data_IF_351063850895
#
_entry.id   IF_351063850895
#
_cell.length_a   1.000
_cell.length_b   1.000
_cell.length_c   1.000
_cell.angle_alpha   90.00
_cell.angle_beta   90.00
_cell.angle_gamma   90.00
#
_symmetry.space_group_name_H-M   'P 1'
#
loop_
_entity.id
_entity.type
_entity.pdbx_description
1 polymer ?
#
# COMPACT_ATOMS: atom_id res chain seq x y z
N UNK A 1 -5.15 -14.47 12.81
CA UNK A 1 -4.20 -14.92 12.58
C UNK A 1 -3.38 -13.98 13.22
N UNK A 2 -1.40 -14.78 13.66
CA UNK A 2 -0.86 -14.05 14.49
C UNK A 2 0.61 -13.73 13.58
N UNK A 3 1.03 -12.98 12.87
CA UNK A 3 1.95 -12.72 12.08
C UNK A 3 3.51 -12.26 12.74
N UNK A 4 3.98 -12.40 12.75
CA UNK A 4 5.75 -12.88 13.20
C UNK A 4 5.91 -11.88 12.48
N UNK A 5 6.60 -9.97 13.18
CA UNK A 5 7.21 -9.74 12.39
C UNK A 5 8.81 -9.14 13.53
N UNK A 6 9.93 -9.73 12.50
CA UNK A 6 11.58 -9.34 13.38
C UNK A 6 11.91 -8.07 13.10
N UNK A 7 12.24 -7.46 14.50
CA UNK A 7 12.72 -6.32 14.85
C UNK A 7 14.22 -6.58 14.83
N UNK A 8 14.70 -6.91 13.69
CA UNK A 8 15.92 -6.97 13.52
C UNK A 8 16.28 -7.02 11.83
N UNK A 9 17.26 -6.50 11.64
CA UNK A 9 18.58 -6.84 10.57
C UNK A 9 19.66 -7.94 10.19
N UNK A 10 19.78 -8.57 9.67
CA UNK A 10 20.64 -9.88 9.34
C UNK A 10 21.85 -9.47 8.22
N UNK A 11 23.18 -9.14 8.20
CA UNK A 11 23.91 -8.72 7.48
C UNK A 11 24.34 -10.32 6.90
N UNK A 12 24.94 -11.17 5.84
CA UNK A 12 25.08 -11.94 5.22
C UNK A 12 26.60 -11.99 4.55
N UNK A 13 27.53 -12.10 5.04
CA UNK A 13 29.09 -11.97 4.92
C UNK A 13 29.10 -13.43 3.57
N UNK A 14 29.84 -12.92 2.99
CA UNK A 14 30.49 -13.48 1.52
C UNK A 14 30.75 -15.57 1.77
N UNK A 15 31.16 -15.66 3.13
CA UNK A 15 31.42 -16.43 3.28
C UNK A 15 30.54 -17.23 4.45
N UNK A 16 29.81 -19.08 3.97
CA UNK A 16 28.33 -19.06 5.36
C UNK A 16 29.17 -18.52 6.48
N UNK A 17 28.00 -18.64 7.64
CA UNK A 17 28.70 -18.80 8.72
C UNK A 17 28.00 -19.83 9.55
N UNK A 18 28.54 -20.15 10.53
CA UNK A 18 28.03 -21.69 11.52
C UNK A 18 26.64 -21.12 12.65
N UNK A 19 26.48 -19.67 12.94
CA UNK A 19 25.59 -18.96 13.37
C UNK A 19 25.87 -17.51 12.72
N UNK A 20 24.70 -16.19 12.92
CA UNK A 20 24.98 -15.52 12.33
C UNK A 20 24.43 -14.40 13.22
N UNK A 21 24.37 -14.56 14.71
CA UNK A 21 24.08 -13.71 16.40
C UNK A 21 24.90 -12.70 16.18
N UNK A 22 25.99 -12.34 15.40
CA UNK A 22 27.09 -11.39 15.67
C UNK A 22 26.78 -10.39 14.26
N UNK A 23 25.80 -11.04 13.01
CA UNK A 23 25.43 -9.91 12.18
C UNK A 23 24.23 -9.84 12.36
N UNK A 24 23.63 -10.01 13.68
CA UNK A 24 21.75 -9.32 13.59
C UNK A 24 22.65 -7.90 13.99
N UNK A 25 21.70 -6.90 13.43
CA UNK A 25 21.65 -5.80 13.53
C UNK A 25 20.46 -4.98 13.99
N UNK A 26 20.72 -4.11 15.50
CA UNK A 26 19.52 -3.27 15.81
C UNK A 26 18.70 -2.56 14.87
N UNK A 27 17.41 -2.09 14.71
CA UNK A 27 17.12 -1.21 14.29
C UNK A 27 17.29 -0.21 14.68
N UNK A 28 17.54 -0.02 15.55
CA UNK A 28 18.37 1.85 16.21
C UNK A 28 19.88 1.42 15.92
N UNK A 29 20.58 0.60 15.59
CA UNK A 29 22.19 0.59 14.89
C UNK A 29 21.52 0.96 13.49
N UNK A 30 20.90 0.32 12.42
CA UNK A 30 20.89 0.52 11.44
C UNK A 30 20.66 2.57 11.19
N UNK A 31 19.63 2.84 12.07
CA UNK A 31 19.12 3.86 11.93
C UNK A 31 20.00 4.95 12.42
N UNK A 32 21.08 4.93 13.58
CA UNK A 32 21.45 5.79 13.84
C UNK A 32 23.40 5.34 13.35
N UNK A 33 23.28 4.41 11.89
CA UNK A 33 24.65 4.48 11.49
C UNK A 33 24.56 5.36 10.08
N UNK A 34 25.54 6.53 9.96
CA UNK A 34 25.53 6.93 9.10
C UNK A 34 26.10 6.13 7.71
N UNK A 35 26.41 5.26 7.33
CA UNK A 35 26.40 4.63 6.43
C UNK A 35 25.16 4.21 5.92
N UNK A 36 24.02 4.02 6.73
CA UNK A 36 23.22 3.30 6.02
C UNK A 36 22.05 4.42 5.45
N UNK A 37 22.29 5.68 5.71
CA UNK A 37 21.69 7.31 5.73
C UNK A 37 21.11 7.19 4.00
N UNK A 38 22.40 7.11 3.06
CA UNK A 38 22.46 7.29 1.83
C UNK A 38 21.39 5.82 1.00
N UNK A 39 21.03 4.64 2.05
CA UNK A 39 20.70 3.49 1.46
C UNK A 39 18.96 3.54 1.98
N UNK A 40 18.40 4.11 2.15
CA UNK A 40 16.59 4.46 2.58
C UNK A 40 16.48 3.15 3.47
N UNK A 41 17.00 2.77 4.56
CA UNK A 41 16.35 2.04 5.31
C UNK A 41 14.43 1.58 5.67
N UNK A 42 14.26 2.91 5.13
CA UNK A 42 12.39 3.04 5.74
C UNK A 42 11.96 2.34 4.14
N UNK A 43 12.35 2.55 2.99
CA UNK A 43 11.78 1.74 2.03
C UNK A 43 12.64 0.72 1.57
N UNK A 44 13.50 -0.11 1.92
CA UNK A 44 14.22 -0.94 1.05
C UNK A 44 14.27 -2.27 2.26
N UNK A 45 14.36 -2.94 2.45
CA UNK A 45 14.45 -4.38 2.47
C UNK A 45 15.62 -5.47 2.21
N UNK A 46 16.25 -4.05 2.01
CA UNK A 46 17.95 -4.24 1.75
C UNK A 46 18.78 -3.51 1.55
N UNK A 47 20.09 -3.30 2.43
CA UNK A 47 21.07 -2.44 2.69
C UNK A 47 22.17 -3.23 2.06
N UNK A 48 23.32 -2.84 1.81
CA UNK A 48 24.65 -3.09 1.72
C UNK A 48 25.48 -2.53 2.87
N UNK A 49 26.24 -3.09 3.70
CA UNK A 49 27.45 -2.40 4.68
C UNK A 49 28.72 -2.48 3.98
N UNK A 50 29.13 -1.26 4.95
CA UNK A 50 30.46 -1.13 4.54
C UNK A 50 31.33 -2.40 3.82
N UNK A 51 31.28 -3.69 4.65
CA UNK A 51 32.27 -4.48 3.78
C UNK A 51 31.17 -4.89 2.41
N UNK A 52 30.23 -4.35 2.06
CA UNK A 52 29.85 -4.20 0.74
C UNK A 52 28.67 -5.70 0.54
N UNK A 53 28.53 -6.25 2.03
CA UNK A 53 27.84 -7.56 2.29
C UNK A 53 26.19 -7.29 2.26
N UNK A 54 25.31 -7.60 1.76
CA UNK A 54 23.37 -7.80 1.61
C UNK A 54 22.95 -7.65 3.47
N UNK A 55 22.52 -6.68 3.97
CA UNK A 55 21.58 -6.57 5.06
C UNK A 55 20.51 -7.11 4.63
N UNK A 56 19.86 -7.38 5.24
CA UNK A 56 18.36 -7.99 5.10
C UNK A 56 17.60 -7.24 6.41
N UNK A 57 16.14 -6.94 6.01
CA UNK A 57 15.69 -6.21 7.15
C UNK A 57 13.71 -6.09 6.92
N UNK A 58 13.00 -5.73 7.55
CA UNK A 58 12.16 -5.72 6.72
C UNK A 58 11.56 -3.99 7.40
N UNK A 59 11.89 -3.23 5.52
CA UNK A 59 11.35 -1.95 5.52
C UNK A 59 10.00 -1.14 6.41
N UNK A 60 9.91 0.01 6.75
CA UNK A 60 8.44 0.42 7.75
C UNK A 60 7.25 -0.63 6.50
N UNK A 61 7.88 0.00 5.29
CA UNK A 61 6.63 -0.01 3.94
C UNK A 61 6.70 -1.48 4.41
N UNK A 62 7.58 -2.76 4.45
CA UNK A 62 7.26 -4.33 4.57
C UNK A 62 6.11 -4.28 5.73
N UNK A 63 6.64 -4.04 6.89
CA UNK A 63 5.87 -3.75 8.31
C UNK A 63 4.81 -3.58 8.21
N UNK A 64 4.13 -2.59 7.53
CA UNK A 64 2.60 -2.11 7.28
C UNK A 64 1.97 -2.97 6.48
N UNK A 65 2.77 -3.77 5.32
CA UNK A 65 2.16 -4.56 4.30
C UNK A 65 1.82 -5.90 5.26
N UNK A 66 2.40 -6.51 6.36
CA UNK A 66 2.62 -7.46 7.36
C UNK A 66 1.04 -6.95 8.39
N UNK A 67 1.03 -5.99 8.63
CA UNK A 67 -0.04 -5.03 9.43
C UNK A 67 -1.57 -5.17 8.62
N UNK A 68 -1.63 -4.87 7.41
CA UNK A 68 -2.87 -4.61 6.46
C UNK A 68 -3.26 -6.22 6.29
N UNK A 69 -1.85 -6.71 6.03
CA UNK A 69 -2.56 -8.35 6.11
C UNK A 69 -3.21 -9.02 6.62
N UNK A 70 -2.53 -8.48 8.19
CA UNK A 70 -3.27 -9.79 9.31
C UNK A 70 -4.40 -8.75 10.24
N UNK A 71 -4.76 -7.64 9.33
CA UNK A 71 -5.98 -6.95 10.20
C UNK A 71 -7.07 -7.29 9.47
N UNK A 72 -6.61 -7.66 8.16
CA UNK A 72 -7.59 -8.32 6.45
C UNK A 72 -8.51 -9.61 7.06
N UNK A 73 -7.88 -10.24 7.77
CA UNK A 73 -8.03 -11.72 8.40
C UNK A 73 -8.32 -11.50 10.10
N UNK A 74 -8.79 -10.35 10.37
CA UNK A 74 -9.43 -10.27 12.39
C UNK A 74 -8.11 -10.71 13.00
N UNK A 75 -7.14 -10.95 12.48
CA UNK A 75 -5.94 -11.00 13.17
C UNK A 75 -4.94 -10.08 13.55
N UNK A 76 -3.66 -10.20 13.83
CA UNK A 76 -2.85 -9.31 14.55
C UNK A 76 -1.28 -9.31 14.50
N UNK A 77 -0.40 -8.67 14.88
CA UNK A 77 0.94 -9.02 14.70
C UNK A 77 1.58 -9.44 15.94
N UNK A 78 2.94 -9.84 16.14
CA UNK A 78 3.66 -10.16 17.23
C UNK A 78 4.99 -9.65 16.70
N UNK A 79 5.99 -9.06 17.90
CA UNK A 79 6.94 -8.61 17.55
C UNK A 79 8.13 -9.42 18.18
N UNK A 80 9.48 -9.21 17.48
CA UNK A 80 10.31 -10.53 18.12
C UNK A 80 11.71 -9.44 17.83
N UNK A 81 12.23 -9.29 18.23
CA UNK A 81 11.24 -8.03 19.98
C UNK A 81 12.25 -6.99 20.23
N UNK A 82 10.64 -5.91 20.83
CA UNK A 82 10.76 -5.09 20.95
C UNK A 82 12.05 -4.14 21.30
N UNK A 83 13.11 -4.89 22.14
CA UNK A 83 14.23 -4.42 22.47
C UNK A 83 15.05 -3.57 21.67
N UNK A 84 15.19 -4.21 20.30
CA UNK A 84 15.84 -3.71 19.14
C UNK A 84 15.13 -2.63 18.49
N UNK A 85 14.45 -1.91 18.87
CA UNK A 85 14.06 -0.60 18.70
C UNK A 85 14.63 0.67 19.08
N UNK A 86 14.85 1.89 18.84
CA UNK A 86 15.39 3.45 19.20
C UNK A 86 14.75 3.81 20.08
N UNK A 87 15.38 4.14 21.62
CA UNK A 87 14.90 4.49 22.51
C UNK A 87 15.06 6.07 23.20
N UNK A 88 16.02 6.03 22.57
CA UNK A 88 17.00 7.39 22.21
C UNK A 88 16.36 8.74 21.98
N UNK A 89 15.37 8.94 20.94
CA UNK A 89 14.79 9.64 20.15
C UNK A 89 14.86 9.35 18.96
N UNK A 90 16.03 8.58 18.46
CA UNK A 90 16.34 8.21 17.14
C UNK A 90 15.03 7.44 16.62
N UNK A 91 14.63 7.34 15.39
CA UNK A 91 13.91 7.09 14.30
C UNK A 91 13.24 5.74 14.99
N UNK A 92 11.97 5.51 15.73
CA UNK A 92 11.24 4.05 16.19
C UNK A 92 10.62 3.91 15.68
N UNK A 93 10.60 2.09 15.24
CA UNK A 93 9.84 1.52 14.05
C UNK A 93 8.31 1.87 15.05
N UNK A 94 8.02 0.86 16.37
CA UNK A 94 7.11 1.76 17.55
C UNK A 94 6.37 2.90 16.97
N UNK A 95 6.86 3.62 16.82
CA UNK A 95 6.16 5.14 17.09
C UNK A 95 5.71 4.96 15.45
N UNK A 96 6.75 4.20 14.39
CA UNK A 96 5.92 4.57 13.00
C UNK A 96 4.77 3.68 13.01
N UNK A 97 4.79 2.63 13.61
CA UNK A 97 3.96 1.18 13.48
C UNK A 97 2.53 2.31 13.76
N UNK A 98 3.02 2.73 15.30
CA UNK A 98 2.03 3.65 15.87
C UNK A 98 1.07 4.61 15.07
N UNK A 99 1.81 5.31 14.53
CA UNK A 99 1.32 6.46 13.59
C UNK A 99 0.54 5.85 12.01
N UNK A 100 1.26 4.95 11.50
CA UNK A 100 0.33 4.19 10.62
C UNK A 100 -0.95 3.53 11.31
N UNK A 101 -1.18 3.06 12.25
CA UNK A 101 -2.29 1.90 12.80
C UNK A 101 -3.58 3.28 13.34
N UNK A 102 -2.84 4.78 13.72
CA UNK A 102 -3.99 5.45 14.24
C UNK A 102 -3.73 6.60 13.14
N UNK A 103 -3.10 6.51 11.72
CA UNK A 103 -3.27 7.28 10.69
C UNK A 103 -4.45 6.66 9.83
N UNK A 104 -4.58 5.48 9.80
CA UNK A 104 -5.40 4.56 9.10
C UNK A 104 -6.72 4.87 10.65
N UNK A 105 -7.20 5.36 11.01
CA UNK A 105 -8.10 6.05 12.15
C UNK A 105 -9.03 7.23 11.92
N UNK A 106 -7.59 7.81 11.13
CA UNK A 106 -8.41 9.09 10.69
C UNK A 106 -9.11 9.47 9.26
N UNK A 107 -9.31 8.76 9.00
CA UNK A 107 -9.82 8.61 7.48
C UNK A 107 -9.03 8.81 6.49
N UNK A 108 -7.16 8.74 6.76
CA UNK A 108 -6.55 9.46 5.42
C UNK A 108 -6.41 8.09 5.16
N UNK A 109 -6.80 7.40 4.37
CA UNK A 109 -5.86 6.33 3.83
C UNK A 109 -4.86 6.71 2.85
N UNK A 110 -3.93 6.59 3.19
CA UNK A 110 -2.80 6.50 1.52
C UNK A 110 -2.36 5.05 0.61
N UNK A 111 -3.65 4.63 0.49
CA UNK A 111 -3.48 3.32 -0.49
C UNK A 111 -3.22 4.09 -1.47
N UNK A 112 -2.65 3.89 -2.19
CA UNK A 112 -2.18 4.29 -4.22
C UNK A 112 -3.78 4.34 -4.70
N UNK A 113 -4.10 5.55 -5.21
CA UNK A 113 -5.34 5.49 -5.68
C UNK A 113 -5.15 4.78 -7.28
N UNK A 114 -6.49 3.81 -7.37
CA UNK A 114 -6.85 3.52 -8.55
C UNK A 114 -6.86 4.16 -10.08
N UNK A 115 -5.11 4.15 -10.66
CA UNK A 115 -5.20 4.89 -11.97
C UNK A 115 -6.13 4.35 -12.97
N UNK A 116 -6.92 5.07 -13.38
CA UNK A 116 -7.93 4.35 -14.72
C UNK A 116 -8.33 5.90 -15.51
N UNK A 117 -8.61 5.27 -16.51
CA UNK A 117 -9.14 6.25 -17.58
C UNK A 117 -10.78 5.54 -17.92
N UNK A 118 -11.04 6.94 -18.74
CA UNK A 118 -12.53 7.12 -18.95
C UNK A 118 -12.33 7.64 -20.65
N UNK A 119 -12.96 7.04 -21.58
CA UNK A 119 -13.02 7.10 -22.87
C UNK A 119 -14.33 7.02 -23.83
N UNK A 120 -14.75 7.25 -24.44
CA UNK A 120 -15.01 8.81 -24.65
C UNK A 120 -15.31 9.77 -23.52
N UNK A 121 -14.44 10.61 -23.30
CA UNK A 121 -15.02 12.11 -22.07
C UNK A 121 -15.41 13.38 -23.07
N UNK A 122 -15.91 13.84 -23.56
CA UNK A 122 -17.77 13.35 -23.36
C UNK A 122 -17.96 12.43 -24.35
N UNK A 123 -19.07 12.01 -23.63
CA UNK A 123 -19.58 10.20 -24.51
C UNK A 123 -21.52 10.31 -24.94
N UNK A 124 -21.33 9.64 -25.87
CA UNK A 124 -22.76 10.05 -26.49
C UNK A 124 -23.81 8.66 -25.78
N UNK A 125 -23.13 6.97 -26.28
CA UNK A 125 -23.72 5.76 -25.92
C UNK A 125 -23.02 5.07 -24.97
N UNK A 126 -21.61 4.87 -25.22
CA UNK A 126 -20.53 3.84 -24.83
C UNK A 126 -19.23 5.00 -23.84
N UNK A 127 -19.57 4.49 -22.96
CA UNK A 127 -18.09 4.45 -22.10
C UNK A 127 -17.13 3.66 -21.80
N UNK A 128 -16.21 3.91 -22.10
CA UNK A 128 -15.19 2.83 -21.94
C UNK A 128 -14.23 2.95 -20.61
N UNK A 129 -13.83 2.02 -19.91
CA UNK A 129 -13.27 2.16 -18.58
C UNK A 129 -12.20 1.10 -18.69
N UNK A 130 -10.98 2.03 -18.24
CA UNK A 130 -9.71 0.73 -18.58
C UNK A 130 -8.97 1.31 -17.42
N UNK A 131 -8.56 -0.25 -16.74
CA UNK A 131 -7.54 0.18 -15.48
C UNK A 131 -6.04 -0.69 -15.71
N UNK A 132 -5.05 0.03 -15.68
CA UNK A 132 -3.30 -0.21 -16.00
C UNK A 132 -3.58 -1.92 -15.05
N UNK A 133 -3.87 -2.00 -13.80
CA UNK A 133 -3.44 -2.89 -12.62
C UNK A 133 -4.74 -4.00 -13.56
N UNK A 134 -3.93 -5.26 -12.47
CA UNK A 134 -5.10 -6.29 -12.74
C UNK A 134 -6.01 -5.74 -11.38
N UNK A 135 -7.68 -5.07 -12.23
CA UNK A 135 -8.59 -4.83 -11.61
C UNK A 135 -9.44 -5.81 -11.55
N UNK A 136 -10.28 -6.36 -10.71
CA UNK A 136 -11.15 -6.96 -10.12
C UNK A 136 -11.99 -6.28 -9.21
N UNK A 137 -13.32 -5.78 -9.58
CA UNK A 137 -14.58 -4.93 -8.84
C UNK A 137 -15.53 -4.27 -9.54
N UNK A 138 -16.28 -3.62 -8.98
CA UNK A 138 -17.19 -2.68 -9.29
C UNK A 138 -17.30 -1.33 -9.69
N UNK A 139 -17.90 -1.24 -10.60
CA UNK A 139 -18.16 -0.01 -11.04
C UNK A 139 -19.55 0.38 -10.52
N UNK A 140 -19.73 2.05 -10.28
CA UNK A 140 -20.88 2.87 -9.71
C UNK A 140 -20.93 4.26 -10.47
N UNK A 141 -22.11 4.25 -11.34
CA UNK A 141 -22.32 5.60 -12.04
C UNK A 141 -23.60 6.39 -11.23
N UNK A 142 -22.99 6.84 -11.08
CA UNK A 142 -23.92 8.66 -9.85
C UNK A 142 -24.61 9.60 -10.97
N UNK A 143 -25.33 10.15 -11.08
CA UNK A 143 -26.13 11.30 -11.58
C UNK A 143 -25.80 12.32 -10.81
N UNK A 144 -26.20 13.72 -11.14
CA UNK A 144 -25.19 15.03 -10.48
C UNK A 144 -26.11 15.06 -8.91
N UNK A 145 -26.98 14.26 -8.38
CA UNK A 145 -27.70 13.95 -7.56
C UNK A 145 -27.44 13.70 -6.09
N UNK A 146 -26.55 12.75 -7.19
CA UNK A 146 -25.58 11.38 -6.07
C UNK A 146 -27.04 10.04 -6.41
N UNK A 147 -27.72 9.92 -7.37
CA UNK A 147 -28.56 8.83 -7.33
C UNK A 147 -27.91 7.66 -8.65
N UNK A 148 -27.88 6.91 -8.19
CA UNK A 148 -27.35 5.25 -8.95
C UNK A 148 -28.53 5.31 -10.27
N UNK A 149 -27.60 5.74 -11.56
CA UNK A 149 -27.83 5.33 -13.00
C UNK A 149 -27.46 4.50 -13.25
N UNK A 150 -26.31 3.86 -12.83
CA UNK A 150 -26.29 1.89 -13.42
C UNK A 150 -25.02 1.80 -12.24
N UNK A 151 -24.74 0.15 -12.08
CA UNK A 151 -23.56 -0.33 -11.67
C UNK A 151 -23.74 -1.47 -12.04
N UNK A 152 -22.37 -2.11 -11.75
CA UNK A 152 -21.68 -3.74 -12.33
C UNK A 152 -20.45 -4.18 -12.24
N UNK A 153 -19.92 -5.17 -12.22
CA UNK A 153 -18.58 -5.87 -12.06
C UNK A 153 -17.77 -5.98 -13.26
N UNK A 154 -16.68 -5.64 -13.11
CA UNK A 154 -15.60 -5.95 -14.15
C UNK A 154 -13.88 -6.59 -13.90
N UNK A 155 -13.29 -7.16 -14.63
CA UNK A 155 -11.90 -7.41 -14.84
C UNK A 155 -11.55 -6.79 -15.84
N UNK A 156 -10.15 -5.88 -15.37
CA UNK A 156 -9.34 -5.17 -16.05
C UNK A 156 -10.10 -3.93 -16.77
N UNK A 157 -10.78 -4.20 -18.01
CA UNK A 157 -11.55 -3.30 -18.73
C UNK A 157 -13.12 -3.56 -18.74
N UNK A 158 -14.10 -2.57 -19.25
CA UNK A 158 -15.27 -2.55 -19.52
C UNK A 158 -16.07 -1.94 -20.00
N UNK A 159 -16.86 -1.62 -20.90
CA UNK A 159 -17.81 -0.75 -21.55
C UNK A 159 -18.96 -0.60 -20.66
N UNK A 160 -19.65 0.40 -20.55
CA UNK A 160 -20.69 1.00 -19.75
C UNK A 160 -21.99 1.68 -20.75
N UNK A 161 -22.75 0.84 -21.30
CA UNK A 161 -23.96 1.54 -22.34
C UNK A 161 -24.72 2.64 -22.31
N UNK A 162 -25.13 3.90 -22.01
CA UNK A 162 -25.32 5.51 -20.85
C UNK A 162 -26.53 5.70 -22.37
N UNK A 163 -26.77 4.90 -23.30
CA UNK A 163 -27.72 5.64 -24.76
C UNK A 163 -29.08 6.27 -23.48
N UNK A 164 -29.39 5.37 -22.62
CA UNK A 164 -30.67 5.54 -22.24
C UNK A 164 -30.34 6.68 -21.20
N UNK A 165 -29.33 7.31 -21.05
CA UNK A 165 -29.11 8.77 -20.06
C UNK A 165 -29.78 9.73 -20.49
N UNK A 166 -29.94 10.71 -19.22
CA UNK A 166 -30.21 11.79 -20.39
C UNK A 166 -28.72 12.46 -20.21
N UNK A 167 -28.39 13.46 -20.88
CA UNK A 167 -27.49 14.32 -21.19
C UNK A 167 -27.29 15.07 -20.15
N UNK A 168 -26.12 15.36 -19.48
CA UNK A 168 -26.03 15.86 -17.98
C UNK A 168 -24.17 15.34 -17.83
N UNK A 169 -24.01 16.03 -16.56
CA UNK A 169 -22.97 15.39 -15.57
C UNK A 169 -23.18 14.25 -15.30
N UNK A 170 -22.24 13.37 -14.72
CA UNK A 170 -22.24 11.91 -14.17
C UNK A 170 -21.07 11.93 -13.66
N UNK A 171 -20.97 10.95 -12.73
CA UNK A 171 -19.73 10.43 -11.85
C UNK A 171 -19.62 8.96 -11.40
N UNK A 172 -18.27 8.56 -12.33
CA UNK A 172 -18.30 7.15 -12.03
C UNK A 172 -17.31 7.16 -10.87
N UNK A 173 -17.59 5.50 -9.94
CA UNK A 173 -16.54 5.41 -9.04
C UNK A 173 -16.95 3.82 -9.33
N UNK A 174 -15.39 3.72 -8.84
CA UNK A 174 -14.67 2.20 -9.10
C UNK A 174 -14.49 1.62 -7.62
N UNK A 175 -14.98 0.50 -7.41
CA UNK A 175 -13.87 -0.14 -5.58
C UNK A 175 -13.96 -1.70 -5.92
N UNK A 176 -12.48 -2.18 -5.98
CA UNK A 176 -12.25 -3.23 -5.34
C UNK A 176 -12.00 -3.28 -4.39
N UNK A 177 -11.92 -4.61 -3.54
CA UNK A 177 -11.70 -5.01 -2.00
C UNK A 177 -10.04 -4.57 -1.85
N UNK A 178 -9.10 -4.12 -2.83
CA UNK A 178 -7.50 -4.64 -2.95
C UNK A 178 -7.05 -2.55 -2.76
N UNK A 179 -7.93 -1.51 -3.49
CA UNK A 179 -7.44 -0.21 -3.54
C UNK A 179 -8.48 0.51 -3.68
N UNK A 180 -8.21 1.91 -3.54
CA UNK A 180 -8.99 3.05 -2.89
C UNK A 180 -9.80 3.69 -3.94
N UNK A 181 -11.04 3.83 -3.48
CA UNK A 181 -12.05 4.75 -3.95
C UNK A 181 -11.75 5.57 -4.98
N UNK A 182 -12.02 5.50 -5.96
CA UNK A 182 -11.58 7.22 -7.03
C UNK A 182 -12.75 7.31 -8.02
N UNK A 183 -13.06 8.90 -8.19
CA UNK A 183 -14.36 9.25 -8.97
C UNK A 183 -13.81 9.95 -9.95
N UNK A 184 -14.69 9.60 -11.29
CA UNK A 184 -14.50 10.77 -12.52
C UNK A 184 -15.73 10.70 -13.08
N UNK A 185 -15.35 12.84 -13.14
CA UNK A 185 -16.65 13.14 -14.01
C UNK A 185 -16.84 12.58 -15.45
N UNK A 186 -18.10 12.60 -15.65
CA UNK A 186 -18.26 11.98 -17.19
C UNK A 186 -19.33 13.09 -17.58
N UNK A 187 -19.34 13.40 -18.86
CA UNK A 187 -20.01 14.52 -19.30
C UNK A 187 -20.29 13.21 -20.55
N UNK A 188 -22.59 13.38 -20.33
CA UNK A 188 -23.23 12.80 -21.50
C UNK A 188 -23.80 13.81 -22.60
N UNK A 189 -23.80 13.93 -23.42
CA UNK A 189 -24.01 14.44 -24.33
C UNK A 189 -25.50 14.28 -24.76
#
# INVERSE_FOLDING_TARGET
>A
VIGGIPFYAVEFPANPQSNYDNYHQTFCSIYNDSYYDDQDPFHSDTLISEEGHPVYLNSIETIHKKIDYCSEFGGGIMIWEIGQDCYDGGPSIQDSMYAYINGDNLGVNIFNPIEFSVYPNPSDNLLNIKVPIEFNGDYTLLNHLGQIATKGSFVGATSIDISELKSGIYYLELNDQKHNFKKAQIVKK
#
